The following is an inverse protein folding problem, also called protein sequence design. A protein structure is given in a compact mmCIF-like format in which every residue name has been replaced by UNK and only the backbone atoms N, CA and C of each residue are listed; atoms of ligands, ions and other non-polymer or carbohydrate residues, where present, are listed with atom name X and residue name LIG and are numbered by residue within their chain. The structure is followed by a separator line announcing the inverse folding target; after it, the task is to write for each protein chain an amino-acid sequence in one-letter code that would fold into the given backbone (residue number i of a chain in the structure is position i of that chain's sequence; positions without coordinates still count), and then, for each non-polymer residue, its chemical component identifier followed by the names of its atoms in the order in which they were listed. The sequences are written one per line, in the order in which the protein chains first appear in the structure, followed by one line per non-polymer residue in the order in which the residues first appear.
data_IF_548102123987
#
_entry.id   IF_548102123987
#
_cell.length_a   1.000
_cell.length_b   1.000
_cell.length_c   1.000
_cell.angle_alpha   90.00
_cell.angle_beta   90.00
_cell.angle_gamma   90.00
#
_symmetry.space_group_name_H-M   'P 1'
#
loop_
_entity.id
_entity.type
_entity.pdbx_description
1 polymer ?
#
# COMPACT_ATOMS: atom_id res chain seq x y z
N UNK A 1 15.97 6.74 -7.26
CA UNK A 1 15.78 6.94 -5.13
C UNK A 1 13.78 6.14 -5.50
N UNK A 2 13.63 5.69 -4.95
CA UNK A 2 11.84 5.15 -3.80
C UNK A 2 12.25 7.01 -3.43
N UNK A 3 11.69 7.76 -4.52
CA UNK A 3 11.38 9.43 -4.25
C UNK A 3 10.08 9.34 -4.22
N UNK A 4 9.66 9.91 -3.07
CA UNK A 4 8.42 10.32 -2.55
C UNK A 4 8.00 11.82 -3.73
N UNK A 5 6.49 11.65 -4.25
CA UNK A 5 6.87 13.02 -5.49
C UNK A 5 6.70 13.94 -4.44
N UNK A 6 6.64 14.15 -3.21
CA UNK A 6 6.46 15.55 -2.21
C UNK A 6 7.35 15.07 -1.02
N UNK A 7 8.30 16.29 -0.79
CA UNK A 7 8.82 16.42 0.24
C UNK A 7 8.57 15.81 1.48
N UNK A 8 7.50 15.95 2.15
CA UNK A 8 6.76 15.47 3.66
C UNK A 8 6.69 14.08 3.28
N UNK A 9 6.96 13.90 4.19
CA UNK A 9 5.93 11.96 4.76
C UNK A 9 4.80 12.41 4.52
N UNK A 10 4.23 10.89 3.69
CA UNK A 10 3.01 11.01 3.27
C UNK A 10 2.68 9.53 2.96
N UNK A 11 1.33 9.01 4.15
CA UNK A 11 1.23 7.91 3.75
C UNK A 11 -0.28 7.79 2.81
N UNK A 12 -0.26 6.83 2.08
CA UNK A 12 -1.11 6.17 1.04
C UNK A 12 -2.03 5.36 1.57
N UNK A 13 -3.29 5.82 1.80
CA UNK A 13 -4.62 4.84 1.79
C UNK A 13 -5.41 4.74 0.36
N UNK A 14 -5.50 3.54 -0.34
CA UNK A 14 -5.58 3.34 -1.45
C UNK A 14 -6.87 1.58 -1.29
N UNK A 15 -8.07 2.18 -2.42
CA UNK A 15 -8.64 0.77 -2.67
C UNK A 15 -7.85 -0.03 -3.60
N UNK A 16 -8.34 -1.17 -3.12
CA UNK A 16 -7.81 -2.40 -4.16
C UNK A 16 -8.46 -2.28 -5.60
N UNK A 17 -9.35 -2.14 -5.60
CA UNK A 17 -9.94 -1.68 -6.88
C UNK A 17 -9.69 -1.10 -8.28
N UNK A 18 -8.49 0.04 -7.68
CA UNK A 18 -7.71 0.90 -8.57
C UNK A 18 -8.54 1.38 -10.17
N UNK A 19 -9.88 1.59 -9.25
CA UNK A 19 -10.68 2.05 -10.64
C UNK A 19 -10.79 4.13 -10.47
N UNK A 20 -9.54 4.13 -11.10
CA UNK A 20 -9.66 5.54 -11.63
C UNK A 20 -9.33 5.97 -12.76
N UNK A 21 -9.93 7.00 -13.00
CA UNK A 21 -9.57 7.87 -14.23
C UNK A 21 -7.97 8.54 -15.03
N UNK A 22 -7.18 8.54 -13.62
CA UNK A 22 -5.80 9.26 -12.77
C UNK A 22 -5.02 8.20 -13.09
N UNK A 23 -5.29 6.70 -13.32
CA UNK A 23 -4.74 5.64 -13.62
C UNK A 23 -4.26 5.31 -14.90
N UNK A 24 -3.10 6.20 -15.43
CA UNK A 24 -2.87 6.29 -16.90
C UNK A 24 -1.75 5.90 -17.64
N UNK A 25 -0.92 5.46 -16.44
CA UNK A 25 0.51 4.71 -17.36
C UNK A 25 0.89 3.93 -16.13
N UNK A 26 1.73 3.51 -17.29
CA UNK A 26 2.78 2.01 -16.70
C UNK A 26 3.22 2.18 -14.76
N UNK A 27 3.83 3.26 -14.70
CA UNK A 27 4.62 4.45 -13.40
C UNK A 27 3.54 4.37 -12.42
N UNK A 28 2.47 4.63 -12.83
CA UNK A 28 1.56 5.06 -11.53
C UNK A 28 0.48 3.70 -11.38
N UNK A 29 0.76 2.64 -11.85
CA UNK A 29 0.32 1.30 -11.67
C UNK A 29 1.08 0.60 -10.97
N UNK A 30 2.60 0.66 -11.68
CA UNK A 30 3.54 -0.22 -10.63
C UNK A 30 4.32 0.12 -9.24
N UNK A 31 3.65 1.93 -9.65
CA UNK A 31 3.85 2.93 -7.97
C UNK A 31 3.23 2.14 -6.55
N UNK A 32 2.52 1.05 -6.90
CA UNK A 32 1.45 0.84 -5.99
C UNK A 32 1.49 -0.48 -5.66
N UNK A 33 1.65 -1.42 -6.94
CA UNK A 33 1.60 -2.65 -7.42
C UNK A 33 2.64 -3.34 -7.30
N UNK A 34 3.65 -2.84 -6.88
CA UNK A 34 5.18 -3.73 -6.81
C UNK A 34 5.85 -2.93 -5.13
N UNK A 35 7.12 -3.85 -5.39
CA UNK A 35 7.83 -3.75 -3.95
C UNK A 35 8.25 -2.04 -3.55
N UNK A 36 7.99 -1.37 -4.62
CA UNK A 36 8.11 0.03 -4.70
C UNK A 36 6.95 0.79 -3.84
N UNK A 37 6.02 0.11 -3.66
CA UNK A 37 5.29 0.85 -2.66
C UNK A 37 5.41 -0.01 -0.81
N UNK A 38 5.77 0.48 -0.51
CA UNK A 38 6.22 0.01 1.07
C UNK A 38 4.54 -0.31 2.22
N UNK A 39 4.26 -1.51 2.64
CA UNK A 39 3.70 -1.26 3.42
C UNK A 39 3.86 -0.75 4.53
N UNK A 40 2.70 -0.02 5.25
CA UNK A 40 3.03 0.93 6.46
C UNK A 40 3.45 -0.37 7.51
N UNK A 41 2.83 -1.83 7.60
CA UNK A 41 3.10 -2.39 8.81
C UNK A 41 4.67 -3.12 8.81
N UNK A 42 5.39 -2.91 7.48
CA UNK A 42 6.56 -2.99 7.47
C UNK A 42 7.26 -1.99 7.56
N UNK A 43 7.25 -0.68 7.38
CA UNK A 43 7.87 -0.23 7.59
C UNK A 43 7.86 0.44 9.07
N UNK A 44 6.56 0.00 9.80
CA UNK A 44 6.85 0.61 11.22
C UNK A 44 7.78 -0.29 11.92
N UNK A 45 7.59 -1.64 11.50
CA UNK A 45 8.73 -2.74 11.65
C UNK A 45 10.38 -2.77 12.06
N UNK A 46 10.54 -2.04 10.64
CA UNK A 46 12.36 -1.63 10.81
C UNK A 46 12.33 -0.83 10.78
N UNK A 47 11.36 0.58 11.56
CA UNK A 47 11.99 1.54 12.10
C UNK A 47 11.78 0.74 13.86
N UNK A 48 11.09 -0.04 14.40
CA UNK A 48 11.05 -0.47 15.28
C UNK A 48 12.19 -1.00 16.02
N UNK A 49 12.68 -1.87 14.82
CA UNK A 49 13.83 -2.56 14.91
C UNK A 49 15.52 -2.28 14.72
N UNK A 50 14.83 -1.08 13.90
CA UNK A 50 16.66 -0.64 13.27
C UNK A 50 16.60 0.70 13.33
N UNK A 51 15.87 1.74 13.85
CA UNK A 51 15.48 2.75 14.17
C UNK A 51 15.48 3.33 13.15
N UNK A 52 15.55 3.02 11.67
CA UNK A 52 14.97 3.71 10.63
C UNK A 52 14.61 2.78 9.32
N UNK A 53 13.80 3.24 8.38
CA UNK A 53 13.13 3.00 7.29
C UNK A 53 14.43 2.44 6.50
N UNK A 54 13.93 1.29 5.72
CA UNK A 54 15.47 1.59 4.52
C UNK A 54 14.49 1.96 2.99
N UNK A 55 15.06 2.98 2.22
CA UNK A 55 14.72 3.28 0.98
C UNK A 55 15.63 2.39 0.34
N UNK A 56 14.49 1.88 -0.34
CA UNK A 56 15.26 1.14 -1.57
C UNK A 56 15.12 2.09 -2.85
N UNK A 57 16.58 2.35 -3.46
CA UNK A 57 16.45 2.73 -4.85
C UNK A 57 16.37 1.52 -5.96
N UNK A 58 15.07 1.46 -6.51
CA UNK A 58 14.99 0.51 -8.01
C UNK A 58 14.39 1.01 -8.75
N UNK A 59 13.95 2.17 -9.43
CA UNK A 59 13.51 2.67 -10.54
C UNK A 59 12.90 1.56 -11.55
N UNK A 60 13.51 0.49 -11.85
CA UNK A 60 13.16 -0.43 -12.21
C UNK A 60 12.06 -0.96 -11.63
N UNK A 61 11.56 -0.89 -10.89
CA UNK A 61 10.03 -1.65 -10.07
C UNK A 61 9.03 -1.08 -10.88
N UNK A 62 9.30 0.47 -11.55
CA UNK A 62 8.48 1.28 -11.76
C UNK A 62 8.31 1.00 -13.39
N UNK A 63 9.20 0.08 -14.67
CA UNK A 63 9.30 0.05 -15.45
C UNK A 63 8.99 -1.47 -15.82
N UNK A 64 8.99 -2.39 -14.34
CA UNK A 64 8.44 -3.87 -14.98
C UNK A 64 7.24 -4.00 -15.84
N UNK A 65 6.87 -5.09 -16.05
CA UNK A 65 6.20 -5.59 -16.77
C UNK A 65 4.65 -5.42 -16.11
N UNK A 66 3.47 -4.81 -17.08
CA UNK A 66 1.58 -4.88 -16.12
C UNK A 66 1.17 -5.79 -15.59
N UNK A 67 1.18 -6.32 -14.08
CA UNK A 67 0.99 -7.46 -14.14
C UNK A 67 -0.28 -7.47 -13.12
N UNK A 68 -1.63 -8.02 -13.13
CA UNK A 68 -2.54 -7.75 -11.99
C UNK A 68 -1.88 -8.14 -10.88
N UNK A 69 -2.72 -6.93 -9.73
CA UNK A 69 -2.05 -7.66 -8.34
C UNK A 69 -2.95 -8.67 -7.49
N UNK A 70 -3.74 -9.29 -8.27
CA UNK A 70 -4.28 -10.62 -7.44
C UNK A 70 -4.35 -12.16 -8.23
N UNK A 71 -4.38 -12.06 -9.41
CA UNK A 71 -3.91 -13.15 -10.66
C UNK A 71 -2.43 -13.02 -10.73
N UNK A 72 -1.12 -11.85 -11.18
CA UNK A 72 -0.31 -11.83 -11.29
C UNK A 72 -0.05 -11.93 -12.92
N UNK A 73 -1.23 -11.73 -13.61
CA UNK A 73 -1.05 -12.38 -15.10
C UNK A 73 -0.58 -11.05 -15.79
N UNK A 74 0.26 -11.07 -16.75
CA UNK A 74 0.83 -9.62 -17.75
C UNK A 74 -0.26 -9.10 -18.13
N UNK A 75 0.00 -7.56 -18.71
CA UNK A 75 -0.73 -7.26 -19.65
C UNK A 75 -0.19 -6.16 -20.76
N UNK A 76 -0.38 -5.95 -21.56
CA UNK A 76 0.41 -5.11 -22.69
C UNK A 76 0.54 -3.73 -21.95
N UNK A 77 -0.96 -3.09 -21.96
CA UNK A 77 -1.17 -1.69 -21.50
C UNK A 77 -2.18 -1.54 -20.48
N UNK A 78 -2.50 -0.61 -19.74
CA UNK A 78 -3.37 0.18 -18.55
C UNK A 78 -5.04 -0.17 -18.81
N UNK A 79 -5.05 -0.04 -20.61
CA UNK A 79 -6.67 -0.29 -20.94
C UNK A 79 -6.88 -1.38 -20.73
N UNK A 80 -5.95 -2.23 -21.23
CA UNK A 80 -6.06 -3.68 -21.06
C UNK A 80 -6.23 -4.85 -19.45
N UNK A 81 -5.40 -3.90 -18.78
CA UNK A 81 -4.93 -4.19 -17.29
C UNK A 81 -6.32 -3.90 -16.64
N UNK A 82 -6.92 -2.55 -16.97
CA UNK A 82 -7.98 -1.80 -16.06
C UNK A 82 -9.42 -3.13 -16.50
N UNK A 83 -9.49 -3.77 -17.41
CA UNK A 83 -10.44 -4.48 -17.93
C UNK A 83 -10.34 -5.75 -17.20
N UNK A 84 -9.07 -5.88 -16.81
CA UNK A 84 -9.21 -7.16 -16.41
C UNK A 84 -9.10 -7.30 -15.19
N UNK A 85 -8.90 -6.07 -14.60
CA UNK A 85 -8.68 -6.31 -12.93
C UNK A 85 -10.26 -5.79 -12.52
N UNK A 86 -10.82 -5.18 -12.89
CA UNK A 86 -12.41 -5.05 -13.04
C UNK A 86 -12.86 -6.91 -12.59
N UNK A 87 -12.49 -7.60 -13.67
CA UNK A 87 -13.13 -8.59 -13.79
C UNK A 87 -12.81 -9.66 -13.23
N UNK A 88 -11.82 -9.69 -12.51
CA UNK A 88 -10.70 -10.79 -12.20
C UNK A 88 -11.08 -11.13 -10.96
N UNK A 89 -11.01 -12.64 -10.34
CA UNK A 89 -11.61 -13.16 -9.36
C UNK A 89 -10.71 -13.82 -7.92
N UNK A 90 -9.32 -14.11 -9.18
CA UNK A 90 -7.99 -14.38 -7.91
C UNK A 90 -7.99 -13.74 -6.68
N UNK A 91 -7.80 -14.81 -5.50
CA UNK A 91 -8.13 -14.05 -4.27
C UNK A 91 -7.18 -12.76 -4.56
N UNK A 92 -6.52 -12.63 -3.28
CA UNK A 92 -5.84 -11.39 -2.57
C UNK A 92 -4.24 -12.33 -2.60
N UNK A 93 -3.14 -11.67 -2.43
CA UNK A 93 -2.12 -12.83 -1.78
C UNK A 93 -2.20 -12.82 -0.48
N UNK A 94 -1.50 -13.79 0.11
CA UNK A 94 -1.88 -13.91 2.22
C UNK A 94 -1.01 -13.22 2.92
N UNK A 95 -0.04 -12.41 1.97
CA UNK A 95 0.45 -11.57 2.38
C UNK A 95 -0.09 -10.13 2.94
N UNK A 96 -1.04 -9.72 2.06
CA UNK A 96 -2.02 -8.77 2.26
C UNK A 96 -3.48 -8.73 3.01
N UNK A 97 -3.77 -10.34 3.30
CA UNK A 97 -4.72 -10.71 3.85
C UNK A 97 -4.48 -10.68 5.38
N UNK A 98 -3.29 -10.56 5.94
CA UNK A 98 -2.49 -10.68 7.24
C UNK A 98 -2.56 -9.42 7.81
N UNK A 99 -2.12 -9.30 9.15
CA UNK A 99 -1.91 -8.30 10.01
C UNK A 99 -2.36 -7.01 9.58
N UNK A 100 -4.03 -6.92 8.81
CA UNK A 100 -4.56 -5.78 9.21
C UNK A 100 -4.19 -4.88 7.28
N UNK A 101 -3.11 -5.40 6.95
CA UNK A 101 -2.56 -4.60 5.62
C UNK A 101 -3.54 -4.35 4.41
N UNK A 102 -4.82 -5.26 4.56
CA UNK A 102 -6.16 -4.38 3.94
C UNK A 102 -6.90 -4.48 5.19
N UNK A 103 -7.40 -3.30 5.20
CA UNK A 103 -8.56 -2.90 5.85
C UNK A 103 -10.05 -3.14 4.96
N UNK A 104 -10.54 -4.43 5.07
CA UNK A 104 -11.76 -5.01 4.87
C UNK A 104 -12.95 -3.76 5.42
N UNK A 105 -13.86 -3.70 4.42
CA UNK A 105 -14.99 -2.78 5.02
C UNK A 105 -15.47 -3.65 6.30
N UNK A 106 -15.24 -2.35 7.08
CA UNK A 106 -15.35 -2.89 8.45
C UNK A 106 -17.20 -2.90 8.70
N UNK A 107 -17.36 -4.48 9.23
CA UNK A 107 -18.55 -4.77 9.59
C UNK A 107 -18.58 -3.55 10.75
N UNK A 108 -20.32 -2.88 10.92
CA UNK A 108 -20.01 -1.64 11.81
C UNK A 108 -19.97 -1.88 13.12
N UNK A 109 -20.11 -3.43 13.67
CA UNK A 109 -20.12 -3.85 14.82
C UNK A 109 -18.70 -3.53 15.26
N UNK A 110 -17.60 -3.37 14.46
CA UNK A 110 -16.24 -3.75 14.82
C UNK A 110 -15.44 -2.65 14.51
N UNK A 111 -15.95 -1.58 16.26
CA UNK A 111 -15.10 -0.18 16.16
C UNK A 111 -13.57 -0.39 16.38
N UNK A 112 -13.27 -1.61 17.07
CA UNK A 112 -11.72 -1.71 17.63
C UNK A 112 -10.60 -2.14 16.51
N UNK A 113 -11.01 -2.26 15.05
CA UNK A 113 -10.28 -2.13 13.90
C UNK A 113 -9.74 -0.57 13.38
N UNK A 114 -10.82 0.22 13.35
CA UNK A 114 -10.18 1.68 12.84
C UNK A 114 -9.43 2.16 14.27
N UNK A 115 -9.74 2.17 15.36
CA UNK A 115 -9.29 2.16 16.94
C UNK A 115 -7.93 2.12 16.86
N UNK A 116 -7.69 0.67 16.14
CA UNK A 116 -6.00 0.25 16.29
C UNK A 116 -5.37 1.39 15.12
N UNK A 117 -6.41 1.70 13.88
CA UNK A 117 -5.26 2.39 13.17
C UNK A 117 -5.37 3.54 13.74
N UNK A 118 -5.79 4.35 14.24
CA UNK A 118 -5.47 5.84 14.70
C UNK A 118 -5.08 6.29 15.84
N UNK A 119 -5.56 5.15 16.83
CA UNK A 119 -5.00 5.22 18.48
C UNK A 119 -3.59 4.92 18.65
N UNK A 120 -2.24 4.36 17.97
CA UNK A 120 -1.81 4.53 17.98
C UNK A 120 -0.54 5.86 17.91
N UNK A 121 -1.63 6.70 17.71
CA UNK A 121 -1.21 8.08 17.89
C UNK A 121 -1.46 9.07 18.72
N UNK A 122 -2.52 8.12 19.56
CA UNK A 122 -2.79 8.94 21.08
C UNK A 122 -2.25 8.09 22.21
N UNK A 123 -1.29 7.28 22.13
CA UNK A 123 -0.63 6.61 22.76
C UNK A 123 0.77 7.40 23.13
N UNK A 124 1.31 8.18 22.05
CA UNK A 124 2.66 8.55 21.80
C UNK A 124 2.54 9.87 21.75
N UNK A 125 1.33 10.92 22.08
CA UNK A 125 1.72 12.12 21.87
C UNK A 125 1.35 12.48 23.78
N UNK A 126 0.74 11.07 24.87
CA UNK A 126 0.55 11.13 25.90
C UNK A 126 1.83 11.26 26.76
N UNK A 127 2.67 10.53 26.16
CA UNK A 127 4.23 9.77 27.37
C UNK A 127 4.90 11.64 26.77
N UNK A 128 4.41 12.23 26.30
CA UNK A 128 5.63 13.25 25.92
C UNK A 128 5.05 14.73 26.90
N UNK A 129 4.30 14.91 27.83
CA UNK A 129 3.94 15.74 28.76
C UNK A 129 4.32 15.59 30.68
N UNK A 130 4.86 14.35 30.66
CA UNK A 130 5.76 14.20 31.99
C UNK A 130 6.97 14.07 32.09
N UNK A 131 8.02 14.64 31.14
CA UNK A 131 9.13 14.46 32.42
C UNK A 131 10.22 15.91 31.66
#
# INVERSE_FOLDING_TARGET
MQAPSMRQLHLHVISQDFNSKHLKNKKHWNSFNTAFFRDSVDVMEEVNSCGKARLQDDDKLLSMELRCHRCRSAHPNIPRLKLHITNCQAPFSAHLLENGRLAMTIDPTNLDALNKLFLGHKLLTENKAEN
#
